data_IF_357022628565
#
_entry.id   IF_357022628565
#
_cell.length_a   1.000
_cell.length_b   1.000
_cell.length_c   1.000
_cell.angle_alpha   90.00
_cell.angle_beta   90.00
_cell.angle_gamma   90.00
#
_symmetry.space_group_name_H-M   'P 1'
#
loop_
_entity.id
_entity.type
_entity.pdbx_description
1 polymer ?
#
# COMPACT_ATOMS: atom_id res chain seq x y z
N UNK A 1 -37.17 -43.81 46.35
CA UNK A 1 -37.77 -43.29 44.96
C UNK A 1 -37.01 -42.17 44.81
N UNK A 2 -36.20 -42.37 43.99
CA UNK A 2 -35.46 -40.93 43.86
C UNK A 2 -34.03 -41.01 43.03
N UNK A 3 -34.06 -41.14 41.50
CA UNK A 3 -33.34 -41.32 40.48
C UNK A 3 -33.15 -40.18 39.81
N UNK A 4 -31.84 -39.60 39.87
CA UNK A 4 -31.07 -38.46 39.19
C UNK A 4 -29.81 -38.99 39.48
N UNK A 5 -28.86 -39.26 37.55
CA UNK A 5 -28.85 -38.34 36.64
C UNK A 5 -27.83 -37.76 36.12
N UNK A 6 -26.65 -38.76 35.80
CA UNK A 6 -25.55 -38.75 35.21
C UNK A 6 -25.18 -37.45 33.58
N UNK A 7 -24.80 -36.45 33.98
CA UNK A 7 -24.58 -35.60 33.04
C UNK A 7 -22.93 -35.37 33.27
N UNK A 8 -22.23 -36.58 32.15
CA UNK A 8 -20.75 -35.98 31.42
C UNK A 8 -20.70 -34.93 30.89
N UNK A 9 -19.64 -34.00 31.19
CA UNK A 9 -19.49 -32.98 30.14
C UNK A 9 -17.96 -33.01 29.90
N UNK A 10 -18.03 -33.15 28.28
CA UNK A 10 -16.45 -33.38 27.83
C UNK A 10 -16.15 -32.47 27.67
N UNK A 11 -15.15 -31.89 27.92
CA UNK A 11 -14.63 -30.82 27.20
C UNK A 11 -13.67 -31.03 26.59
N UNK A 12 -13.68 -30.21 25.44
CA UNK A 12 -12.97 -30.22 23.97
C UNK A 12 -11.86 -29.19 24.46
N UNK A 13 -10.77 -29.45 24.15
CA UNK A 13 -9.55 -28.36 24.20
C UNK A 13 -8.82 -28.37 22.76
N UNK A 14 -9.40 -27.34 22.17
CA UNK A 14 -8.71 -26.67 20.62
C UNK A 14 -7.54 -26.45 21.27
N UNK A 15 -6.24 -26.98 20.60
CA UNK A 15 -4.84 -26.28 20.57
C UNK A 15 -5.23 -25.34 19.28
N UNK A 16 -5.05 -24.16 19.40
CA UNK A 16 -4.58 -23.77 17.64
C UNK A 16 -3.38 -23.13 17.42
N UNK A 17 -3.11 -24.09 16.74
CA UNK A 17 -1.07 -23.65 15.95
C UNK A 17 -1.47 -21.87 15.64
N UNK A 18 -0.88 -20.98 16.02
CA UNK A 18 -0.74 -19.96 15.64
C UNK A 18 0.96 -20.37 14.97
N UNK A 19 0.86 -20.53 13.49
CA UNK A 19 1.94 -20.19 12.95
C UNK A 19 2.58 -18.96 12.42
N UNK A 20 3.21 -18.61 13.16
CA UNK A 20 4.06 -16.95 12.84
C UNK A 20 4.55 -17.53 11.67
N UNK A 21 4.40 -16.59 10.36
CA UNK A 21 5.65 -16.63 9.33
C UNK A 21 6.39 -15.28 9.47
N UNK A 22 7.50 -15.52 9.75
CA UNK A 22 8.19 -14.31 10.11
C UNK A 22 8.31 -13.31 8.93
N UNK A 23 7.13 -12.34 9.23
CA UNK A 23 7.63 -11.28 8.14
C UNK A 23 7.72 -10.11 8.93
N UNK A 24 8.33 -8.74 8.55
CA UNK A 24 7.88 -7.99 9.73
C UNK A 24 6.30 -7.56 9.31
N UNK A 25 5.83 -7.13 10.20
CA UNK A 25 4.51 -7.01 9.95
C UNK A 25 4.53 -5.71 9.65
N UNK A 26 3.70 -5.16 8.49
CA UNK A 26 3.84 -3.82 7.69
C UNK A 26 4.08 -2.71 8.40
N UNK A 27 3.53 -2.58 9.75
CA UNK A 27 3.83 -1.90 10.69
C UNK A 27 4.91 -1.36 11.43
N UNK A 28 5.41 -2.55 11.79
CA UNK A 28 6.54 -2.22 12.07
C UNK A 28 8.17 -1.77 11.75
N UNK A 29 7.99 -1.43 10.56
CA UNK A 29 9.03 -0.39 9.41
C UNK A 29 8.49 1.00 9.75
N UNK A 30 7.37 1.30 9.77
CA UNK A 30 6.84 2.95 10.56
C UNK A 30 7.15 3.18 12.15
N UNK A 31 7.07 2.09 12.91
CA UNK A 31 7.67 2.14 14.16
C UNK A 31 8.93 2.47 14.47
N UNK A 32 9.64 1.86 13.81
CA UNK A 32 11.29 2.29 13.25
C UNK A 32 11.50 3.77 13.72
N UNK A 33 10.91 4.29 12.89
CA UNK A 33 10.63 5.78 12.22
C UNK A 33 10.04 7.29 13.20
N UNK A 34 9.41 6.24 13.95
CA UNK A 34 8.45 7.30 14.99
C UNK A 34 7.37 7.30 14.51
N UNK A 35 7.12 6.61 13.42
CA UNK A 35 5.28 6.94 12.25
C UNK A 35 4.62 5.26 13.12
N UNK A 36 3.05 5.47 12.68
CA UNK A 36 1.85 4.92 13.22
C UNK A 36 1.45 4.85 11.97
N UNK A 37 1.00 3.77 11.85
CA UNK A 37 -0.43 3.66 10.73
C UNK A 37 -1.83 3.44 11.34
N UNK A 38 -2.43 4.72 10.91
CA UNK A 38 -3.57 4.96 11.96
C UNK A 38 -5.24 4.57 10.89
N UNK A 39 -4.88 4.58 9.53
CA UNK A 39 -6.29 3.87 8.70
C UNK A 39 -5.72 3.28 7.59
N UNK A 40 -6.11 2.58 6.93
CA UNK A 40 -5.78 1.64 5.56
C UNK A 40 -6.90 1.23 5.03
N UNK A 41 -6.82 1.94 3.87
CA UNK A 41 -7.59 0.78 2.62
C UNK A 41 -7.09 0.28 1.32
N UNK A 42 -7.73 -0.80 0.96
CA UNK A 42 -7.18 -1.83 -0.05
C UNK A 42 -8.17 -1.54 -1.66
N UNK A 43 -7.57 -1.79 -2.55
CA UNK A 43 -8.25 -2.01 -3.38
C UNK A 43 -7.49 -3.03 -4.72
N UNK A 44 -7.91 -4.55 -5.02
CA UNK A 44 -7.38 -5.13 -6.39
C UNK A 44 -7.98 -4.83 -7.24
N UNK A 45 -7.80 -4.13 -8.63
CA UNK A 45 -8.60 -3.39 -9.47
C UNK A 45 -8.16 -4.60 -10.54
N UNK A 46 -7.04 -5.16 -10.88
CA UNK A 46 -6.56 -6.23 -12.01
C UNK A 46 -6.19 -5.25 -13.48
N UNK A 47 -7.11 -4.29 -13.84
CA UNK A 47 -6.95 -3.24 -15.02
C UNK A 47 -6.63 -1.92 -14.65
N UNK A 48 -5.48 -1.63 -15.33
CA UNK A 48 -4.70 -0.43 -15.17
C UNK A 48 -4.77 0.48 -16.01
N UNK A 49 -5.41 0.63 -16.98
CA UNK A 49 -5.54 1.94 -18.03
C UNK A 49 -6.84 2.30 -17.60
N UNK A 50 -8.28 2.26 -16.87
CA UNK A 50 -9.30 2.95 -16.22
C UNK A 50 -8.50 4.01 -14.80
N UNK A 51 -7.37 3.45 -14.49
CA UNK A 51 -6.50 3.48 -13.48
C UNK A 51 -5.35 4.31 -13.24
N UNK A 52 -5.41 4.53 -14.76
CA UNK A 52 -4.12 5.89 -15.11
C UNK A 52 -4.73 6.47 -15.42
N UNK A 53 -3.43 7.80 -15.76
CA UNK A 53 -3.49 9.13 -16.58
C UNK A 53 -2.22 9.59 -17.35
N UNK A 54 -2.43 10.47 -18.22
CA UNK A 54 -0.98 11.21 -18.45
C UNK A 54 -0.45 9.93 -19.97
N UNK A 55 0.67 10.19 -20.13
CA UNK A 55 1.53 9.00 -20.78
C UNK A 55 1.56 8.05 -20.44
N UNK A 56 1.69 7.49 -19.08
CA UNK A 56 1.66 6.38 -18.57
C UNK A 56 -0.41 5.74 -18.77
N UNK A 57 -1.25 6.26 -18.34
CA UNK A 57 -2.15 5.50 -19.54
C UNK A 57 -1.99 5.33 -20.83
N UNK A 58 -1.31 6.28 -21.70
CA UNK A 58 -1.08 5.63 -23.10
C UNK A 58 -0.32 4.52 -23.11
N UNK A 59 0.78 4.48 -22.41
CA UNK A 59 1.76 3.56 -22.53
C UNK A 59 1.45 2.00 -21.79
N UNK A 60 0.41 2.23 -20.71
CA UNK A 60 -0.52 1.07 -20.35
C UNK A 60 -1.80 0.74 -21.38
N UNK A 61 -1.97 1.38 -22.30
CA UNK A 61 -3.05 0.58 -23.70
C UNK A 61 -2.09 -0.42 -24.70
N UNK A 62 -0.68 -0.07 -24.48
CA UNK A 62 -0.01 -0.95 -25.77
C UNK A 62 0.53 -1.73 -24.76
N UNK A 63 1.48 -1.37 -23.33
CA UNK A 63 1.78 -2.27 -22.15
C UNK A 63 0.77 -3.05 -21.62
N UNK A 64 0.42 -3.58 -21.79
CA UNK A 64 -1.11 -4.20 -20.61
C UNK A 64 -0.05 -4.90 -19.30
N UNK A 65 -1.09 -4.09 -18.34
CA UNK A 65 -0.41 -4.90 -16.74
C UNK A 65 -1.63 -5.78 -17.06
N UNK A 66 -0.63 -6.94 -16.36
CA UNK A 66 -1.37 -8.27 -15.32
C UNK A 66 -2.04 -8.47 -14.54
N UNK A 67 -1.87 -7.19 -13.72
CA UNK A 67 -2.27 -6.55 -12.45
C UNK A 67 -2.16 -5.51 -11.91
N UNK A 68 -3.47 -4.82 -10.70
CA UNK A 68 -3.57 -3.64 -10.23
C UNK A 68 -3.84 -3.95 -8.75
N UNK A 69 -2.77 -3.65 -7.82
CA UNK A 69 -3.32 -3.27 -6.19
C UNK A 69 -3.31 -1.97 -5.91
N UNK A 70 -3.81 -1.63 -5.24
CA UNK A 70 -3.91 0.00 -4.66
C UNK A 70 -3.88 -0.06 -3.42
N UNK A 71 -3.28 0.52 -2.49
CA UNK A 71 -3.26 1.01 -1.04
C UNK A 71 -3.09 2.08 -0.65
N UNK A 72 -4.24 2.94 0.40
CA UNK A 72 -3.83 3.81 0.96
C UNK A 72 -3.79 3.88 2.63
N UNK A 73 -3.22 4.42 3.27
CA UNK A 73 -2.83 4.65 4.30
C UNK A 73 -2.66 6.18 5.15
N UNK A 74 -3.02 6.19 5.97
CA UNK A 74 -2.17 8.01 6.78
C UNK A 74 -1.07 7.15 7.93
N UNK A 75 -0.22 7.82 8.08
CA UNK A 75 1.14 7.70 8.70
C UNK A 75 1.34 8.90 9.68
N UNK A 76 0.76 9.07 11.04
CA UNK A 76 1.25 10.10 12.03
C UNK A 76 2.11 9.69 13.16
N UNK A 77 3.01 10.71 13.70
CA UNK A 77 4.46 11.23 14.46
C UNK A 77 3.62 11.17 15.93
N UNK A 78 4.43 11.42 16.54
CA UNK A 78 3.98 11.05 17.98
C UNK A 78 3.72 13.06 18.43
N UNK A 79 3.81 13.94 17.51
CA UNK A 79 3.80 15.48 17.68
C UNK A 79 2.15 15.75 16.99
N UNK A 80 1.56 14.66 16.18
CA UNK A 80 0.30 14.71 15.91
C UNK A 80 0.39 15.32 14.28
N UNK A 81 1.60 15.28 13.67
CA UNK A 81 1.64 15.39 12.47
C UNK A 81 0.97 14.36 11.42
N UNK A 82 0.28 14.15 10.29
CA UNK A 82 0.10 13.19 9.77
C UNK A 82 -0.09 13.39 8.04
N UNK A 83 0.85 12.11 7.26
CA UNK A 83 0.58 12.44 5.81
C UNK A 83 -0.04 11.03 5.46
N UNK A 84 -0.48 11.09 4.35
CA UNK A 84 -1.55 9.86 3.88
C UNK A 84 -0.12 9.78 2.61
N UNK A 85 -0.42 8.18 2.58
CA UNK A 85 0.55 7.75 1.88
C UNK A 85 -0.12 6.89 0.93
N UNK A 86 0.18 6.58 -0.41
CA UNK A 86 -0.26 6.22 -1.50
C UNK A 86 0.44 5.09 -2.11
N UNK A 87 -0.05 3.85 -2.38
CA UNK A 87 0.96 2.83 -2.96
C UNK A 87 0.15 1.69 -4.07
N UNK A 88 0.60 1.61 -5.00
CA UNK A 88 0.58 1.09 -6.34
C UNK A 88 1.33 -0.56 -6.20
N UNK A 89 0.97 -1.72 -6.84
CA UNK A 89 1.40 -2.43 -7.71
C UNK A 89 1.12 -2.61 -9.31
N UNK A 90 1.60 -2.59 -9.87
CA UNK A 90 1.41 -3.13 -11.03
C UNK A 90 2.16 -4.50 -11.64
N UNK A 91 1.54 -4.75 -12.05
CA UNK A 91 2.00 -5.97 -12.36
C UNK A 91 2.10 -6.57 -13.79
N UNK A 92 3.11 -6.94 -14.46
CA UNK A 92 3.36 -6.88 -15.81
C UNK A 92 3.64 -8.87 -16.29
N UNK A 93 3.61 -8.87 -17.15
CA UNK A 93 3.83 -10.40 -18.42
C UNK A 93 5.03 -10.61 -17.73
N UNK A 94 5.71 -9.67 -17.65
CA UNK A 94 7.62 -10.02 -17.99
C UNK A 94 8.48 -8.60 -17.72
N UNK A 95 9.35 -8.75 -17.78
CA UNK A 95 10.24 -7.61 -17.04
C UNK A 95 10.67 -6.46 -17.81
N UNK A 96 10.87 -6.53 -19.32
CA UNK A 96 10.66 -5.65 -20.08
C UNK A 96 10.00 -4.55 -19.84
N UNK A 97 8.64 -5.22 -20.10
CA UNK A 97 6.97 -4.40 -20.24
C UNK A 97 7.11 -3.61 -18.34
N UNK A 98 7.45 -4.51 -17.77
CA UNK A 98 7.82 -3.63 -15.89
C UNK A 98 8.59 -2.33 -16.31
N UNK A 99 10.29 -2.58 -16.57
CA UNK A 99 10.98 -1.65 -17.05
C UNK A 99 10.57 -0.82 -17.84
N UNK A 100 10.02 -0.62 -18.69
CA UNK A 100 8.89 0.04 -19.56
C UNK A 100 8.72 0.71 -18.38
N UNK A 101 7.18 0.54 -18.04
CA UNK A 101 6.92 1.08 -17.26
C UNK A 101 7.19 1.86 -16.22
N UNK A 102 8.49 1.58 -15.41
CA UNK A 102 9.13 2.37 -14.51
C UNK A 102 9.83 3.36 -14.88
N UNK A 103 10.15 3.30 -16.22
CA UNK A 103 11.23 4.31 -16.59
C UNK A 103 10.34 5.22 -17.02
N UNK A 104 9.10 5.06 -17.44
CA UNK A 104 8.06 5.88 -17.99
C UNK A 104 7.47 6.96 -16.45
N UNK A 105 7.36 5.93 -15.63
CA UNK A 105 6.74 6.19 -14.46
C UNK A 105 7.66 7.61 -13.74
N UNK A 106 8.83 7.00 -13.85
CA UNK A 106 10.24 7.65 -13.23
C UNK A 106 10.36 8.99 -13.67
N UNK A 107 9.36 9.43 -14.53
CA UNK A 107 9.65 10.74 -15.24
C UNK A 107 8.54 11.42 -14.85
N UNK A 108 8.61 12.39 -13.75
CA UNK A 108 8.04 13.63 -13.27
C UNK A 108 7.04 14.10 -14.29
N UNK A 109 5.78 14.11 -14.17
CA UNK A 109 4.85 14.64 -15.40
C UNK A 109 4.23 14.03 -16.55
N UNK A 110 5.01 12.96 -16.52
CA UNK A 110 4.33 11.71 -17.50
C UNK A 110 3.01 11.01 -17.31
N UNK A 111 2.36 11.19 -16.12
CA UNK A 111 1.29 10.75 -15.35
C UNK A 111 1.69 9.90 -14.37
N UNK A 112 0.21 8.71 -13.88
CA UNK A 112 1.02 8.26 -12.73
C UNK A 112 -0.44 7.42 -13.19
N UNK A 113 -0.57 6.79 -11.86
CA UNK A 113 -2.03 5.47 -11.49
C UNK A 113 -2.52 6.45 -10.83
N UNK A 114 -4.11 6.40 -10.96
CA UNK A 114 -5.19 7.34 -10.14
C UNK A 114 -4.67 7.20 -8.93
N UNK A 115 -4.54 7.54 -7.73
CA UNK A 115 -4.81 7.17 -6.54
C UNK A 115 -5.96 7.24 -5.95
N UNK A 116 -6.16 6.37 -4.92
CA UNK A 116 -7.38 6.54 -3.80
C UNK A 116 -8.05 7.58 -3.21
N UNK A 117 -9.16 7.36 -3.03
CA UNK A 117 -9.53 8.92 -2.19
C UNK A 117 -9.44 8.71 -0.88
N UNK A 118 -8.94 9.86 0.32
CA UNK A 118 -8.58 9.92 0.82
C UNK A 118 -10.01 9.51 2.11
N UNK A 119 -10.96 9.93 1.59
CA UNK A 119 -12.25 9.59 2.12
C UNK A 119 -12.33 7.93 2.55
N UNK A 120 -11.55 6.78 1.98
CA UNK A 120 -11.33 5.91 2.11
C UNK A 120 -10.77 5.21 4.02
N UNK A 121 -9.98 6.65 4.27
CA UNK A 121 -8.65 6.77 4.74
C UNK A 121 -9.15 7.86 6.03
N UNK A 122 -10.39 8.32 6.44
CA UNK A 122 -11.10 9.37 6.85
C UNK A 122 -10.32 10.74 7.08
N UNK A 123 -9.53 10.99 5.66
CA UNK A 123 -8.96 12.63 5.76
C UNK A 123 -9.47 13.24 3.93
N UNK A 124 -9.42 14.29 4.18
CA UNK A 124 -9.69 14.83 3.15
C UNK A 124 -8.95 14.80 1.79
N UNK A 125 -9.27 14.61 0.19
CA UNK A 125 -8.33 14.54 -0.69
C UNK A 125 -7.56 15.20 -1.00
N UNK A 126 -6.09 14.90 -0.45
CA UNK A 126 -4.98 15.78 -0.76
C UNK A 126 -4.74 15.60 -2.63
N UNK A 127 -3.84 16.24 -3.32
CA UNK A 127 -3.64 15.91 -4.41
C UNK A 127 -2.09 15.10 -4.47
N UNK A 128 -2.27 14.11 -5.14
CA UNK A 128 -0.64 13.59 -4.98
C UNK A 128 0.23 14.18 -6.17
N UNK A 129 1.03 15.14 -5.65
CA UNK A 129 2.33 15.72 -6.64
C UNK A 129 3.03 14.87 -7.54
N UNK A 130 3.62 13.68 -7.23
CA UNK A 130 5.10 12.94 -7.49
C UNK A 130 6.15 13.94 -7.13
N UNK A 131 5.68 14.65 -6.03
CA UNK A 131 7.18 15.63 -5.20
C UNK A 131 7.93 14.87 -4.63
N UNK A 132 6.82 14.00 -3.33
CA UNK A 132 7.59 12.85 -2.53
C UNK A 132 7.50 11.65 -3.20
N UNK A 133 7.80 10.95 -4.15
CA UNK A 133 7.80 9.62 -4.82
C UNK A 133 9.28 8.82 -4.69
N UNK A 134 8.71 7.54 -4.73
CA UNK A 134 9.88 6.52 -4.65
C UNK A 134 9.08 4.96 -5.78
N UNK A 135 9.72 4.37 -6.14
CA UNK A 135 9.48 3.12 -6.51
C UNK A 135 10.64 2.18 -6.82
N UNK A 136 10.08 0.82 -7.04
CA UNK A 136 10.78 -0.29 -6.58
C UNK A 136 10.45 -1.52 -8.10
N UNK A 137 11.09 -2.22 -8.54
CA UNK A 137 10.68 -3.30 -9.11
C UNK A 137 11.30 -4.67 -7.76
N UNK A 138 9.89 -5.56 -8.14
CA UNK A 138 9.77 -6.84 -6.82
C UNK A 138 9.48 -7.58 -8.12
N UNK A 139 10.25 -8.70 -7.20
CA UNK A 139 10.06 -9.98 -8.41
C UNK A 139 10.51 -10.35 -9.70
N UNK A 140 10.88 -9.14 -9.71
CA UNK A 140 11.29 -9.06 -11.53
C UNK A 140 10.03 -8.17 -12.58
N UNK A 141 9.12 -8.28 -12.17
CA UNK A 141 7.70 -8.48 -13.06
C UNK A 141 6.94 -7.10 -12.55
N UNK A 142 6.90 -7.12 -11.30
CA UNK A 142 6.13 -6.13 -10.37
C UNK A 142 6.64 -4.59 -9.91
N UNK A 143 6.23 -3.40 -10.71
CA UNK A 143 6.76 -2.20 -10.24
C UNK A 143 5.68 -1.60 -9.19
N UNK A 144 6.56 -1.30 -7.69
CA UNK A 144 5.92 -0.99 -6.46
C UNK A 144 5.48 1.17 -6.67
N UNK A 145 4.85 1.23 -6.42
CA UNK A 145 4.68 2.88 -6.55
C UNK A 145 4.63 3.73 -5.51
N UNK A 146 5.27 4.80 -4.77
CA UNK A 146 4.49 4.97 -3.39
C UNK A 146 4.33 6.50 -3.78
N UNK A 147 4.10 7.03 -3.11
CA UNK A 147 3.72 8.60 -3.18
C UNK A 147 3.44 9.01 -1.84
N UNK A 148 3.72 10.22 -0.70
CA UNK A 148 3.21 10.89 0.47
C UNK A 148 3.11 12.04 0.28
N UNK A 149 1.79 12.71 0.93
CA UNK A 149 1.79 14.07 1.17
C UNK A 149 1.31 14.24 2.45
N UNK A 150 0.75 15.76 2.76
CA UNK A 150 0.61 16.14 3.97
C UNK A 150 -1.01 16.29 4.12
N UNK A 151 -1.08 15.93 5.77
CA UNK A 151 -2.76 15.89 5.76
C UNK A 151 -2.75 17.03 6.73
N UNK A 152 -1.55 16.91 7.98
CA UNK A 152 -1.49 17.66 9.45
C UNK A 152 -0.14 17.93 9.91
N UNK A 153 -0.41 18.71 10.03
CA UNK A 153 1.39 19.16 10.98
C UNK A 153 2.00 19.75 10.20
N UNK A 154 2.42 19.39 8.66
CA UNK A 154 3.62 19.75 8.26
C UNK A 154 4.75 19.03 7.93
N UNK A 155 4.62 18.05 7.97
CA UNK A 155 6.35 17.28 7.28
C UNK A 155 7.11 18.38 6.35
N UNK A 156 8.53 18.00 6.26
CA UNK A 156 8.91 18.71 5.43
C UNK A 156 9.29 17.33 4.03
N UNK A 157 9.22 18.40 2.88
CA UNK A 157 9.44 17.61 1.77
C UNK A 157 10.14 16.39 1.96
N UNK A 158 11.19 16.67 1.93
CA UNK A 158 12.34 15.41 2.51
C UNK A 158 12.11 14.41 3.47
N UNK A 159 11.01 14.54 4.45
CA UNK A 159 10.76 13.79 5.23
C UNK A 159 9.29 12.82 4.60
N UNK A 160 8.83 13.91 3.83
CA UNK A 160 8.03 12.74 2.73
C UNK A 160 8.43 11.98 1.94
N UNK A 161 9.76 12.52 1.46
CA UNK A 161 10.22 11.87 0.45
C UNK A 161 10.87 10.36 0.75
N UNK A 162 11.80 10.40 2.21
CA UNK A 162 11.76 9.25 2.76
C UNK A 162 10.70 8.49 3.12
N UNK A 163 9.53 8.88 3.64
CA UNK A 163 8.10 8.02 3.84
C UNK A 163 7.68 7.23 2.52
N UNK A 164 8.04 8.05 1.43
CA UNK A 164 7.63 7.51 0.14
C UNK A 164 8.65 6.39 -0.15
N UNK A 165 9.59 6.53 0.10
CA UNK A 165 10.87 5.09 0.29
C UNK A 165 10.91 4.02 1.11
N UNK A 166 10.16 4.71 1.94
CA UNK A 166 9.76 3.39 3.19
C UNK A 166 8.74 2.52 2.62
N UNK A 167 7.62 3.44 2.32
CA UNK A 167 6.29 2.69 1.51
C UNK A 167 6.37 1.64 0.59
N UNK A 168 7.59 1.97 -0.39
CA UNK A 168 7.65 0.74 -1.36
C UNK A 168 8.01 -0.48 -1.23
N UNK A 169 8.68 -0.45 0.05
CA UNK A 169 9.18 -1.66 0.80
C UNK A 169 7.84 -2.35 1.45
N UNK A 170 6.47 -1.77 1.11
CA UNK A 170 5.05 -2.38 2.12
C UNK A 170 4.65 -3.83 1.17
N UNK A 171 4.32 -4.67 2.22
CA UNK A 171 4.32 -5.77 1.76
C UNK A 171 3.03 -5.90 0.59
N UNK A 172 2.73 -6.96 -0.45
CA UNK A 172 1.58 -6.47 -1.16
C UNK A 172 0.21 -7.02 -0.13
N UNK A 173 -0.59 -6.84 -0.55
CA UNK A 173 -2.01 -6.92 0.36
C UNK A 173 -2.52 -7.97 0.24
#
# INVERSE_FOLDING_TARGET
MGAGGVVAVAAVVGVLAVGVAGGVEPDEMWRDRGLRVVDRATRADGECVSHSFGQVQELLRVVPCAGLERMIFTVTDDAGSTAVVFVAWVEFGDREAARRFKELEDVHGTGDITPLTGALVQVEDVPFTAHNYDSDVVDGVTVVIAEAENVVGGFTAEYLDDIAGIAVRTPRP
#
